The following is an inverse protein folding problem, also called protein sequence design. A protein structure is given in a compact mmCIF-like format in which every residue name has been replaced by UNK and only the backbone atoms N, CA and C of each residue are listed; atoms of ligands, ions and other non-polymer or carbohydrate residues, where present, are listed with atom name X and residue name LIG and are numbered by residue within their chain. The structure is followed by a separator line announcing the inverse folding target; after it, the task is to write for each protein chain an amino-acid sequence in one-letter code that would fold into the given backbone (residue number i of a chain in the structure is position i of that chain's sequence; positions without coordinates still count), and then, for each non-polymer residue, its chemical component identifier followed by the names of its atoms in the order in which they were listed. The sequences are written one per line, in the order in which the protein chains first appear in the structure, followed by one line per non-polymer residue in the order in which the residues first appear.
data_IF_653134401567
#
_entry.id   IF_653134401567
#
_cell.length_a   1.000
_cell.length_b   1.000
_cell.length_c   1.000
_cell.angle_alpha   90.00
_cell.angle_beta   90.00
_cell.angle_gamma   90.00
#
_symmetry.space_group_name_H-M   'P 1'
#
loop_
_entity.id
_entity.type
_entity.pdbx_description
1 polymer ?
#
# COMPACT_ATOMS: atom_id res chain seq x y z
N UNK A 1 -8.42 7.47 10.92
CA UNK A 1 -7.74 7.35 11.83
C UNK A 1 -7.75 5.62 11.72
N UNK A 2 -6.58 5.06 12.63
CA UNK A 2 -6.16 4.35 12.70
C UNK A 2 -5.49 4.14 14.11
N UNK A 3 -6.32 2.94 14.88
CA UNK A 3 -6.12 3.04 16.32
C UNK A 3 -5.85 1.42 16.64
N UNK A 4 -4.80 1.15 17.42
CA UNK A 4 -4.47 -0.27 17.53
C UNK A 4 -4.06 -0.23 19.22
N UNK A 5 -4.91 -0.88 19.52
CA UNK A 5 -4.93 -1.37 21.55
C UNK A 5 -4.28 -2.34 21.37
N UNK A 6 -2.90 -2.40 22.67
CA UNK A 6 -2.57 -3.50 22.87
C UNK A 6 -2.36 -4.56 22.15
N UNK A 7 -1.77 -4.63 20.89
CA UNK A 7 -2.08 -5.45 19.92
C UNK A 7 -0.53 -6.01 20.31
N UNK A 8 -1.20 -7.34 20.65
CA UNK A 8 0.11 -9.06 20.22
C UNK A 8 -0.13 -9.71 18.74
N UNK A 9 0.59 -9.99 18.82
CA UNK A 9 0.74 -10.48 16.76
C UNK A 9 2.11 -11.45 17.25
N UNK A 10 2.35 -12.67 16.39
CA UNK A 10 3.21 -13.51 16.68
C UNK A 10 3.13 -14.44 14.82
N UNK A 11 4.34 -14.65 14.25
CA UNK A 11 4.72 -15.85 13.45
C UNK A 11 4.93 -16.92 14.06
N UNK A 12 3.75 -18.25 13.93
CA UNK A 12 3.67 -19.45 14.68
C UNK A 12 4.72 -19.02 16.02
N UNK A 13 5.53 -19.10 16.96
CA UNK A 13 6.10 -18.69 18.68
C UNK A 13 6.87 -17.63 18.16
N UNK A 14 7.24 -16.96 17.22
CA UNK A 14 8.30 -15.95 17.42
C UNK A 14 6.88 -14.45 17.33
N UNK A 15 7.17 -13.89 18.65
CA UNK A 15 6.75 -12.72 18.68
C UNK A 15 7.25 -11.84 17.78
N UNK A 16 6.76 -10.97 17.59
CA UNK A 16 6.39 -9.64 16.92
C UNK A 16 6.50 -8.60 17.71
N UNK A 17 4.89 -8.79 17.72
CA UNK A 17 4.12 -7.49 18.79
C UNK A 17 4.20 -7.96 20.02
N UNK A 18 4.06 -6.96 20.67
CA UNK A 18 3.77 -7.23 22.37
C UNK A 18 2.70 -6.03 23.47
N UNK A 19 2.01 -6.14 23.18
CA UNK A 19 1.20 -4.83 23.63
C UNK A 19 1.26 -3.30 22.96
N UNK A 20 1.82 -3.78 21.74
CA UNK A 20 1.81 -2.37 21.53
C UNK A 20 0.42 -1.69 20.58
N UNK A 21 0.38 -0.04 20.97
CA UNK A 21 0.00 0.46 21.07
C UNK A 21 0.39 1.57 20.40
N UNK A 22 -0.90 2.17 19.24
CA UNK A 22 -0.49 3.37 18.29
C UNK A 22 -2.03 3.91 18.37
N UNK A 23 -1.69 5.55 17.43
CA UNK A 23 -2.70 5.94 17.22
C UNK A 23 -2.17 6.59 15.83
N UNK A 24 -3.12 6.96 14.80
CA UNK A 24 -2.28 7.88 13.79
C UNK A 24 -4.04 8.54 13.47
N UNK A 25 -3.75 9.40 13.09
CA UNK A 25 -5.17 10.95 12.65
C UNK A 25 -4.81 10.77 10.86
N UNK A 26 -6.01 11.36 10.39
CA UNK A 26 -6.73 11.11 9.30
C UNK A 26 -5.73 12.55 8.63
N UNK A 27 -5.24 12.26 7.10
CA UNK A 27 -4.48 13.62 6.46
C UNK A 27 -3.10 13.79 6.74
N UNK A 28 -2.70 13.25 7.03
CA UNK A 28 -1.24 12.69 7.42
C UNK A 28 -0.26 11.82 6.89
N UNK A 29 0.76 11.88 6.60
CA UNK A 29 2.01 10.80 5.80
C UNK A 29 2.64 10.65 7.01
N UNK A 30 2.83 9.40 7.55
CA UNK A 30 3.35 8.50 8.90
C UNK A 30 4.69 7.68 7.97
N UNK A 31 5.63 8.16 8.39
CA UNK A 31 6.34 7.35 8.43
C UNK A 31 7.07 6.59 9.55
N UNK A 32 7.51 4.85 9.25
CA UNK A 32 7.43 3.94 10.15
C UNK A 32 8.80 3.59 10.05
N UNK A 33 9.87 3.60 11.21
CA UNK A 33 11.18 3.87 10.96
C UNK A 33 11.75 2.83 11.78
N UNK A 34 12.47 2.09 11.18
CA UNK A 34 12.89 0.72 12.72
C UNK A 34 14.13 -0.24 11.72
N UNK A 35 14.54 -0.75 12.43
CA UNK A 35 15.50 -1.85 11.77
C UNK A 35 14.69 -3.13 11.14
N UNK A 36 15.82 -3.83 10.04
CA UNK A 36 14.94 -5.03 9.34
C UNK A 36 14.58 -5.98 10.20
N UNK A 37 13.70 -6.31 10.34
CA UNK A 37 12.67 -7.90 11.01
C UNK A 37 12.12 -7.17 12.76
N UNK A 38 12.11 -5.72 12.83
CA UNK A 38 11.56 -5.44 13.88
C UNK A 38 9.94 -5.02 13.52
N UNK A 39 9.01 -6.00 12.27
CA UNK A 39 8.22 -6.24 12.76
C UNK A 39 6.99 -5.06 11.80
N UNK A 40 7.75 -3.66 11.00
CA UNK A 40 7.68 -2.85 9.88
C UNK A 40 6.30 -3.64 8.92
N UNK A 41 6.49 -4.38 8.18
CA UNK A 41 5.89 -5.00 7.50
C UNK A 41 4.68 -5.90 7.94
N UNK A 42 4.87 -6.73 9.23
CA UNK A 42 4.01 -6.95 9.89
C UNK A 42 2.80 -6.11 10.29
N UNK A 43 3.26 -4.73 10.65
CA UNK A 43 2.52 -3.91 10.65
C UNK A 43 1.49 -3.43 9.86
N UNK A 44 1.82 -3.09 8.71
CA UNK A 44 1.39 -2.41 7.58
C UNK A 44 -0.15 -3.66 6.95
N UNK A 45 0.64 -5.07 6.88
CA UNK A 45 -0.13 -6.01 7.03
C UNK A 45 -1.58 -6.68 8.11
N UNK A 46 -1.03 -6.37 9.29
CA UNK A 46 -2.16 -6.05 10.32
C UNK A 46 -3.31 -4.81 9.68
N UNK A 47 -2.87 -4.00 9.66
CA UNK A 47 -3.74 -2.85 9.22
C UNK A 47 -4.37 -2.99 7.83
N UNK A 48 -4.01 -3.47 6.94
CA UNK A 48 -4.46 -4.07 5.65
C UNK A 48 -5.48 -5.14 6.02
N UNK A 49 -5.55 -5.86 7.05
CA UNK A 49 -6.27 -7.02 6.89
C UNK A 49 -5.99 -8.15 6.69
N UNK A 50 -4.27 -8.37 6.39
CA UNK A 50 -3.76 -8.93 5.81
C UNK A 50 -3.49 -10.70 7.06
N UNK A 51 -2.93 -10.01 7.94
CA UNK A 51 -2.75 -10.77 9.57
C UNK A 51 -3.51 -10.66 10.58
N UNK A 52 -4.31 -11.48 10.85
CA UNK A 52 -4.93 -11.65 12.16
C UNK A 52 -3.63 -11.19 13.43
N UNK A 53 -4.54 -10.02 14.46
CA UNK A 53 -4.10 -9.77 15.82
C UNK A 53 -4.15 -11.55 16.38
N UNK A 54 -2.85 -11.72 17.42
CA UNK A 54 -3.27 -12.82 18.35
C UNK A 54 -4.04 -12.23 19.60
N UNK A 55 -4.01 -10.94 20.04
CA UNK A 55 -4.96 -10.34 20.69
C UNK A 55 -4.65 -8.72 20.74
N UNK A 56 -5.48 -8.04 21.47
CA UNK A 56 -5.41 -6.53 21.36
C UNK A 56 -6.40 -6.16 20.19
N UNK A 57 -6.44 -5.24 19.85
CA UNK A 57 -7.79 -4.83 18.29
C UNK A 57 -7.14 -3.86 17.60
N UNK A 58 -7.92 -3.77 16.40
CA UNK A 58 -6.93 -2.44 15.39
C UNK A 58 -8.25 -2.47 14.85
N UNK A 59 -7.95 -1.01 14.71
CA UNK A 59 -9.54 -0.16 14.54
C UNK A 59 -9.09 0.56 13.17
N UNK A 60 -9.85 0.52 11.81
CA UNK A 60 -9.36 1.60 11.08
C UNK A 60 -10.57 2.16 10.15
N UNK A 61 -11.62 3.19 10.14
CA UNK A 61 -12.04 4.15 10.23
C UNK A 61 -13.52 3.06 10.80
N UNK A 62 -13.36 3.02 11.98
CA UNK A 62 -14.85 1.75 12.07
C UNK A 62 -14.94 0.46 11.77
N UNK A 63 -13.42 0.27 10.75
CA UNK A 63 -13.38 -1.09 10.31
C UNK A 63 -12.59 -2.00 11.35
N UNK A 64 -13.27 -3.24 11.79
CA UNK A 64 -11.79 -4.38 11.92
C UNK A 64 -10.96 -4.84 10.87
N UNK A 65 -9.93 -4.54 10.40
CA UNK A 65 -9.30 -5.05 9.03
C UNK A 65 -9.30 -6.70 9.00
N UNK A 66 -9.23 -7.69 9.79
CA UNK A 66 -9.50 -8.63 9.30
C UNK A 66 -10.67 -9.83 8.98
N UNK A 67 -11.42 -8.59 9.27
CA UNK A 67 -12.74 -9.18 8.55
C UNK A 67 -12.65 -8.87 7.33
N UNK A 68 -12.08 -8.47 6.54
CA UNK A 68 -12.25 -7.84 5.42
C UNK A 68 -13.35 -7.70 4.42
N UNK A 69 -14.16 -6.73 4.98
CA UNK A 69 -15.57 -6.21 4.67
C UNK A 69 -15.47 -5.28 3.43
N UNK A 70 -16.02 -5.67 2.44
CA UNK A 70 -15.84 -5.01 0.82
C UNK A 70 -16.01 -3.36 1.42
N UNK A 71 -16.33 -3.02 1.83
CA UNK A 71 -16.31 -1.38 2.17
C UNK A 71 -15.04 -0.76 2.56
N UNK A 72 -14.25 -1.45 3.38
CA UNK A 72 -13.47 -1.55 3.62
C UNK A 72 -12.03 -1.52 2.66
N UNK A 73 -12.24 -2.63 2.23
CA UNK A 73 -11.60 -3.36 0.95
C UNK A 73 -11.19 -1.91 -0.36
N UNK A 74 -12.65 -1.46 -0.60
CA UNK A 74 -12.15 -0.17 -0.70
C UNK A 74 -11.40 0.87 -0.77
N UNK A 75 -11.30 1.01 0.56
CA UNK A 75 -10.69 2.43 0.97
C UNK A 75 -8.89 2.10 2.11
N UNK A 76 -9.18 1.23 1.79
CA UNK A 76 -7.35 0.61 1.77
C UNK A 76 -6.87 0.15 0.76
N UNK A 77 -5.57 0.49 0.08
CA UNK A 77 -4.58 -0.24 -0.88
C UNK A 77 -3.12 -0.07 -0.23
N UNK A 78 -2.79 -1.73 -0.64
CA UNK A 78 -1.36 -1.79 -0.47
C UNK A 78 -0.40 -1.97 -1.38
N UNK A 79 0.99 -1.21 -1.26
CA UNK A 79 2.01 -1.35 -2.42
C UNK A 79 3.22 -1.90 -1.30
N UNK A 80 3.04 -3.28 -1.55
CA UNK A 80 4.19 -4.35 -0.34
C UNK A 80 5.24 -4.06 -1.11
N UNK A 81 6.27 -4.37 -0.51
CA UNK A 81 7.80 -4.08 -0.87
C UNK A 81 8.01 -5.50 -2.13
N UNK A 82 7.90 -6.60 -2.06
CA UNK A 82 7.96 -7.87 -2.99
C UNK A 82 6.31 -7.79 -3.70
N UNK A 83 6.10 -8.33 -4.82
CA UNK A 83 4.90 -8.31 -5.56
C UNK A 83 5.07 -9.14 -6.69
N UNK A 84 4.13 -9.58 -6.98
CA UNK A 84 4.04 -10.17 -8.35
C UNK A 84 2.85 -9.28 -8.86
N UNK A 85 3.25 -9.08 -10.02
CA UNK A 85 2.44 -8.62 -11.49
C UNK A 85 2.03 -9.95 -12.70
N UNK A 86 0.60 -10.15 -12.77
CA UNK A 86 0.33 -10.92 -13.75
C UNK A 86 1.04 -10.19 -15.34
N UNK A 87 1.37 -10.71 -16.21
CA UNK A 87 1.55 -11.03 -17.81
C UNK A 87 0.26 -10.77 -18.46
N UNK A 88 -0.11 -9.00 -17.97
CA UNK A 88 -1.42 -8.95 -19.03
C UNK A 88 -1.04 -7.09 -19.05
N UNK A 89 -1.01 -6.64 -20.17
CA UNK A 89 -0.98 -5.28 -20.85
C UNK A 89 -1.62 -4.23 -19.38
N UNK A 90 -1.49 -3.54 -19.43
CA UNK A 90 -1.44 -1.72 -18.09
C UNK A 90 -3.03 -2.12 -18.28
N UNK A 91 -3.42 -1.48 -19.30
CA UNK A 91 -4.88 -1.66 -19.42
C UNK A 91 -5.85 -2.31 -18.76
N UNK A 92 -5.51 -3.96 -19.17
CA UNK A 92 -6.03 -4.90 -18.54
C UNK A 92 -5.85 -4.77 -17.24
N UNK A 93 -4.98 -4.90 -16.76
CA UNK A 93 -4.54 -4.53 -15.30
C UNK A 93 -5.49 -3.55 -14.38
N UNK A 94 -5.68 -2.42 -15.10
CA UNK A 94 -6.58 -1.73 -15.07
C UNK A 94 -7.90 -1.60 -15.03
N UNK A 95 -8.65 -2.11 -15.86
CA UNK A 95 -9.88 -2.74 -16.32
C UNK A 95 -10.05 -3.48 -14.78
N UNK A 96 -9.20 -4.83 -14.46
CA UNK A 96 -9.90 -5.70 -13.77
C UNK A 96 -9.71 -4.99 -11.80
N UNK A 97 -8.54 -3.88 -11.84
CA UNK A 97 -8.52 -3.69 -10.88
C UNK A 97 -9.00 -2.57 -10.44
N UNK A 98 -9.12 -1.48 -11.40
CA UNK A 98 -9.94 0.16 -11.16
C UNK A 98 -11.28 -0.33 -10.32
N UNK A 99 -11.95 -1.47 -10.68
CA UNK A 99 -13.45 -1.74 -10.52
C UNK A 99 -13.80 -1.89 -9.09
N UNK A 100 -12.66 -2.04 -8.00
CA UNK A 100 -12.63 -2.27 -6.70
C UNK A 100 -12.57 -0.84 -5.78
N UNK A 101 -11.90 -0.04 -6.84
CA UNK A 101 -12.04 1.58 -5.89
C UNK A 101 -12.80 2.70 -6.79
N UNK A 102 -14.01 2.94 -5.86
CA UNK A 102 -15.08 3.45 -6.83
C UNK A 102 -14.43 4.86 -6.35
N UNK A 103 -13.04 5.35 -6.20
CA UNK A 103 -12.86 6.41 -6.44
C UNK A 103 -11.33 6.97 -7.47
N UNK A 104 -11.22 6.01 -8.24
CA UNK A 104 -10.56 5.25 -8.89
C UNK A 104 -10.31 6.84 -9.88
N UNK A 105 -9.43 7.40 -10.46
CA UNK A 105 -9.56 8.13 -11.00
C UNK A 105 -8.15 7.79 -12.26
N UNK A 106 -8.31 7.81 -13.56
CA UNK A 106 -7.78 7.36 -14.58
C UNK A 106 -6.80 8.65 -14.81
N UNK A 107 -7.02 9.82 -14.96
CA UNK A 107 -6.82 10.86 -15.69
C UNK A 107 -5.31 11.20 -14.65
N UNK A 108 -5.50 10.82 -13.62
CA UNK A 108 -4.32 11.25 -12.35
C UNK A 108 -3.57 9.66 -12.30
N UNK A 109 -4.28 8.16 -12.67
CA UNK A 109 -3.12 7.02 -13.18
C UNK A 109 -2.38 7.67 -14.22
N UNK A 110 -3.41 8.11 -14.93
CA UNK A 110 -1.93 8.61 -16.30
C UNK A 110 -1.72 9.42 -16.07
N UNK A 111 -1.32 10.58 -15.75
CA UNK A 111 -0.51 12.15 -15.21
C UNK A 111 0.85 10.98 -14.71
N UNK A 112 0.53 10.35 -13.43
CA UNK A 112 1.47 10.01 -12.78
C UNK A 112 2.47 8.49 -13.44
N UNK A 113 1.98 8.06 -14.14
CA UNK A 113 2.59 7.25 -15.38
C UNK A 113 3.30 8.02 -16.10
N UNK A 114 3.40 9.24 -16.43
CA UNK A 114 3.71 10.19 -17.19
C UNK A 114 4.88 10.74 -16.36
N UNK A 115 4.74 11.51 -15.25
CA UNK A 115 5.79 12.15 -13.87
C UNK A 115 6.65 11.21 -14.12
N UNK A 116 6.68 9.61 -13.60
CA UNK A 116 6.98 8.82 -13.88
C UNK A 116 8.42 7.84 -14.99
N UNK A 117 7.62 8.36 -15.82
CA UNK A 117 7.85 8.11 -17.25
C UNK A 117 8.41 6.70 -17.82
N UNK A 118 6.66 6.30 -17.23
CA UNK A 118 6.38 4.56 -17.60
C UNK A 118 5.85 4.49 -19.11
N UNK A 119 6.34 3.83 -20.01
CA UNK A 119 5.79 3.51 -21.28
C UNK A 119 4.37 2.78 -20.98
N UNK A 120 3.08 3.31 -21.47
CA UNK A 120 1.83 3.29 -21.27
C UNK A 120 1.25 2.02 -22.08
N UNK A 121 2.24 1.31 -23.60
CA UNK A 121 1.98 0.51 -24.30
C UNK A 121 2.36 -0.60 -24.11
N UNK A 122 2.96 -0.87 -22.98
CA UNK A 122 4.05 -2.51 -22.91
C UNK A 122 3.03 -2.95 -21.49
N UNK A 123 3.37 -4.50 -21.92
CA UNK A 123 2.90 -5.46 -20.95
C UNK A 123 3.92 -5.31 -19.52
N UNK A 124 2.98 -5.54 -18.29
CA UNK A 124 3.74 -6.33 -16.90
C UNK A 124 5.10 -6.80 -17.17
N UNK A 125 5.24 -7.88 -17.76
CA UNK A 125 5.87 -8.87 -17.78
C UNK A 125 7.42 -8.01 -18.23
N UNK A 126 7.01 -7.23 -19.52
CA UNK A 126 8.25 -6.78 -20.03
C UNK A 126 8.96 -5.17 -19.35
N UNK A 127 8.28 -5.18 -18.42
CA UNK A 127 8.41 -3.78 -17.62
C UNK A 127 10.23 -4.35 -15.79
N UNK A 128 10.57 -3.65 -16.54
CA UNK A 128 11.94 -3.68 -15.22
C UNK A 128 10.92 -3.15 -13.67
N UNK A 129 11.59 -4.51 -13.00
CA UNK A 129 11.02 -4.18 -11.39
C UNK A 129 10.94 -2.84 -11.06
N UNK A 130 11.74 -1.72 -10.89
CA UNK A 130 11.05 -0.65 -10.69
C UNK A 130 10.32 0.13 -11.76
N UNK A 131 9.81 -0.44 -13.04
CA UNK A 131 8.54 0.46 -13.54
C UNK A 131 7.39 -0.42 -13.17
N UNK A 132 7.82 -1.74 -12.88
CA UNK A 132 6.14 -2.33 -12.02
C UNK A 132 5.81 -1.89 -10.51
N UNK A 133 6.70 -1.19 -10.18
CA UNK A 133 6.69 -0.52 -8.76
C UNK A 133 5.87 0.77 -9.03
N UNK A 134 6.93 1.64 -9.85
CA UNK A 134 5.92 3.30 -10.82
C UNK A 134 4.89 2.53 -11.16
N UNK A 135 4.23 1.59 -11.70
CA UNK A 135 2.65 1.34 -11.96
C UNK A 135 1.65 1.12 -10.68
N UNK A 136 2.71 0.71 -9.43
CA UNK A 136 1.73 0.20 -8.56
C UNK A 136 1.62 1.27 -7.54
N UNK A 137 2.26 2.04 -7.15
CA UNK A 137 2.44 3.85 -6.85
C UNK A 137 1.81 4.57 -7.49
N UNK A 138 1.78 4.26 -8.88
CA UNK A 138 0.74 5.58 -9.90
C UNK A 138 -0.84 4.80 -9.28
N UNK A 139 -1.07 3.62 -9.52
CA UNK A 139 -2.60 2.85 -9.14
C UNK A 139 -2.47 3.38 -7.67
N UNK A 140 -1.92 3.24 -6.53
CA UNK A 140 -2.11 3.29 -5.78
C UNK A 140 -2.73 5.18 -5.45
N UNK A 141 -1.89 5.67 -5.52
CA UNK A 141 -2.23 6.86 -4.98
C UNK A 141 -3.42 7.34 -6.19
N UNK A 142 -3.84 7.17 -7.35
CA UNK A 142 -4.75 6.70 -8.56
C UNK A 142 -6.11 6.49 -7.59
N UNK A 143 -6.14 5.36 -7.11
CA UNK A 143 -7.43 4.61 -6.09
C UNK A 143 -7.99 6.11 -5.38
N UNK A 144 -7.83 6.96 -4.82
CA UNK A 144 -8.16 7.55 -3.75
C UNK A 144 -8.51 7.11 -2.55
N UNK A 145 -8.12 5.46 -2.87
CA UNK A 145 -8.64 4.99 -1.17
C UNK A 145 -8.25 5.96 -0.11
N UNK A 146 -8.97 5.86 1.13
CA UNK A 146 -8.46 6.91 2.60
C UNK A 146 -7.09 6.56 3.06
N UNK A 147 -6.47 5.06 2.70
CA UNK A 147 -5.38 4.62 3.39
C UNK A 147 -4.77 4.03 2.50
N UNK A 148 -3.48 4.55 2.09
CA UNK A 148 -2.32 3.97 1.86
C UNK A 148 -1.71 3.67 2.46
N UNK A 149 -1.08 2.31 2.54
CA UNK A 149 -0.58 1.52 3.31
C UNK A 149 0.73 1.18 2.14
N UNK A 150 2.47 1.74 2.33
CA UNK A 150 3.69 1.34 1.41
C UNK A 150 4.43 0.56 2.22
N UNK A 151 5.13 -0.11 2.22
CA UNK A 151 6.24 -1.05 2.08
C UNK A 151 7.39 -1.00 1.20
N UNK A 152 8.06 -0.24 1.94
CA UNK A 152 9.66 0.06 1.36
C UNK A 152 9.18 0.83 0.13
N UNK A 153 8.62 1.67 -0.25
CA UNK A 153 7.94 2.19 -1.55
C UNK A 153 8.99 2.70 -2.40
N UNK A 154 9.85 2.97 -2.12
CA UNK A 154 10.81 3.88 -2.79
C UNK A 154 12.48 2.48 -3.25
N UNK A 155 12.45 1.42 -2.47
CA UNK A 155 13.46 0.30 -3.12
C UNK A 155 13.01 -0.26 -4.61
N UNK A 156 14.13 -0.45 -5.14
CA UNK A 156 14.25 -0.47 -6.70
C UNK A 156 13.64 0.66 -7.65
N UNK A 157 13.39 1.98 -7.01
CA UNK A 157 13.42 3.07 -7.64
C UNK A 157 14.95 3.60 -8.11
N UNK A 158 14.54 3.92 -9.00
CA UNK A 158 16.27 5.61 -9.57
C UNK A 158 15.86 6.80 -8.38
N UNK A 159 17.00 7.34 -8.33
CA UNK A 159 17.22 8.52 -7.97
C UNK A 159 15.92 9.49 -8.20
N UNK A 160 16.03 9.91 -9.63
CA UNK A 160 15.21 10.54 -10.08
C UNK A 160 13.05 10.57 -9.76
N UNK A 161 13.17 9.21 -9.95
CA UNK A 161 11.82 8.44 -9.12
C UNK A 161 11.49 8.63 -8.03
N UNK A 162 12.37 8.67 -6.92
CA UNK A 162 12.14 9.06 -5.47
C UNK A 162 12.25 10.57 -5.22
N UNK A 163 12.60 10.93 -6.17
CA UNK A 163 12.45 12.68 -6.07
C UNK A 163 10.95 13.25 -6.79
N UNK A 164 10.83 12.41 -7.51
CA UNK A 164 9.19 12.59 -7.91
C UNK A 164 8.42 11.89 -6.86
N UNK A 165 8.17 11.26 -6.99
CA UNK A 165 7.49 10.38 -5.54
C UNK A 165 7.24 10.99 -4.51
N UNK A 166 8.38 12.06 -3.91
CA UNK A 166 8.10 12.58 -2.60
C UNK A 166 7.42 14.06 -3.46
N UNK A 167 7.93 14.21 -4.44
CA UNK A 167 6.66 15.55 -4.69
C UNK A 167 5.30 15.53 -4.55
N UNK A 168 5.01 14.20 -5.64
CA UNK A 168 3.49 13.62 -5.27
C UNK A 168 2.99 13.73 -3.78
N UNK A 169 3.92 12.74 -3.18
CA UNK A 169 3.44 12.87 -1.75
C UNK A 169 3.16 13.83 -0.93
N UNK A 170 3.69 15.22 -1.34
CA UNK A 170 3.64 16.10 -0.65
C UNK A 170 2.58 17.59 -1.21
N UNK A 171 2.12 17.28 -2.22
CA UNK A 171 0.74 18.13 -2.93
C UNK A 171 -0.24 17.83 -2.49
#
# INVERSE_FOLDING_TARGET
MIRIQNLSFAYRKKLVFDGLSLQFEAGHVYGLLGKNGTGKSSLLRNIAGLLAPKSGSINVNGFTPFQRLPLFLEDVYMVPEEFYLPDIPIADFLQHSAAFYPRFNQAQFSNYMSVFEVPADNTLQNMSYGQKKKVLISFALATNAKILLMDEPTNGLDIMSKSQFRKILAE
#
